data_IF_108695481340
#
_entry.id   IF_108695481340
#
_cell.length_a   1.000
_cell.length_b   1.000
_cell.length_c   1.000
_cell.angle_alpha   90.00
_cell.angle_beta   90.00
_cell.angle_gamma   90.00
#
_symmetry.space_group_name_H-M   'P 1'
#
loop_
_entity.id
_entity.type
_entity.pdbx_description
1 polymer ?
#
# COMPACT_ATOMS: atom_id res chain seq x y z
N UNK A 1 34.36 25.99 -15.96
CA UNK A 1 35.64 25.07 -16.58
C UNK A 1 36.20 25.37 -17.94
N UNK A 2 37.20 25.67 -18.20
CA UNK A 2 37.34 25.81 -19.58
C UNK A 2 37.11 25.33 -21.06
N UNK A 3 36.67 25.14 -22.05
CA UNK A 3 37.16 25.41 -22.92
C UNK A 3 38.32 24.54 -23.58
N UNK A 4 38.30 23.44 -23.97
CA UNK A 4 39.37 22.44 -24.93
C UNK A 4 39.07 22.06 -26.30
N UNK A 5 38.72 22.86 -27.36
CA UNK A 5 38.59 22.62 -28.57
C UNK A 5 39.86 22.91 -29.02
N UNK A 6 40.08 21.70 -29.02
CA UNK A 6 41.83 21.96 -29.81
C UNK A 6 41.16 21.21 -31.07
N UNK A 7 41.76 22.50 -31.61
CA UNK A 7 41.64 22.65 -33.05
C UNK A 7 42.14 21.46 -34.52
N UNK A 8 40.75 21.06 -34.89
CA UNK A 8 40.96 19.75 -36.54
C UNK A 8 41.56 20.64 -37.33
N UNK A 9 41.63 21.66 -37.19
CA UNK A 9 42.48 22.54 -38.81
C UNK A 9 43.92 22.55 -38.54
N UNK A 10 44.73 22.23 -37.07
CA UNK A 10 46.22 22.14 -37.23
C UNK A 10 47.04 20.73 -36.85
N UNK A 11 46.24 20.39 -37.31
CA UNK A 11 46.62 18.63 -37.35
C UNK A 11 46.56 18.53 -38.79
N UNK A 12 46.13 19.11 -39.74
CA UNK A 12 46.08 19.10 -41.39
C UNK A 12 47.16 19.99 -42.13
N UNK A 13 47.64 20.73 -41.36
CA UNK A 13 48.67 22.18 -42.02
C UNK A 13 50.35 21.31 -41.68
N UNK A 14 50.80 20.83 -40.84
CA UNK A 14 51.98 20.24 -40.45
C UNK A 14 52.06 18.65 -41.74
N UNK A 15 51.35 17.96 -41.90
CA UNK A 15 51.73 16.80 -43.14
C UNK A 15 52.23 17.37 -44.13
N UNK A 16 52.00 18.31 -44.88
CA UNK A 16 52.30 19.61 -46.04
C UNK A 16 53.61 19.66 -46.57
N UNK A 17 54.79 20.07 -45.44
CA UNK A 17 55.36 20.25 -45.54
C UNK A 17 56.99 19.66 -45.79
N UNK A 18 56.52 18.31 -45.41
CA UNK A 18 57.42 17.57 -44.79
C UNK A 18 57.97 16.83 -47.06
N UNK A 19 57.10 16.87 -47.45
CA UNK A 19 57.27 16.20 -48.89
C UNK A 19 57.99 16.89 -49.73
N UNK A 20 58.01 18.19 -49.89
CA UNK A 20 58.15 19.43 -50.76
C UNK A 20 60.01 19.56 -50.76
N UNK A 21 61.10 19.06 -49.85
CA UNK A 21 62.03 18.98 -49.93
C UNK A 21 62.98 17.51 -50.53
N UNK A 22 62.05 16.38 -50.15
CA UNK A 22 62.96 14.62 -50.65
C UNK A 22 62.95 14.92 -51.78
N UNK A 23 61.69 15.56 -52.32
CA UNK A 23 61.51 15.32 -54.54
C UNK A 23 62.30 15.77 -55.32
N UNK A 24 63.19 16.97 -54.76
CA UNK A 24 64.00 17.76 -55.68
C UNK A 24 65.23 16.77 -56.12
N UNK A 25 65.73 16.02 -54.74
CA UNK A 25 67.42 15.79 -54.87
C UNK A 25 67.16 14.45 -56.15
N UNK A 26 65.68 13.17 -55.77
CA UNK A 26 65.66 12.48 -56.66
C UNK A 26 65.44 12.39 -57.82
N UNK A 27 65.34 14.02 -58.35
CA UNK A 27 65.07 13.91 -59.98
C UNK A 27 66.19 13.74 -60.93
N UNK A 28 67.99 13.91 -59.81
CA UNK A 28 68.61 13.93 -60.65
C UNK A 28 69.91 12.66 -61.17
N UNK A 29 69.05 11.42 -60.21
CA UNK A 29 69.83 10.65 -60.28
C UNK A 29 69.02 9.48 -61.25
N UNK A 30 67.50 9.37 -61.58
CA UNK A 30 67.10 8.65 -62.23
C UNK A 30 67.23 8.53 -63.78
N UNK A 31 68.03 9.63 -64.40
CA UNK A 31 68.10 9.51 -66.16
C UNK A 31 69.61 8.51 -66.37
N UNK A 32 70.10 7.24 -65.29
CA UNK A 32 70.91 6.59 -65.59
C UNK A 32 70.99 5.34 -65.29
N UNK A 33 69.79 4.63 -65.35
CA UNK A 33 69.66 3.27 -64.91
C UNK A 33 68.79 2.49 -65.61
N UNK A 34 69.54 1.28 -65.83
CA UNK A 34 68.72 0.26 -67.23
C UNK A 34 67.67 -0.03 -67.09
N UNK A 35 66.53 -0.27 -67.88
CA UNK A 35 65.09 -0.70 -68.59
C UNK A 35 64.89 -2.29 -67.99
N UNK A 36 65.19 -2.40 -66.78
CA UNK A 36 64.77 -3.77 -66.40
C UNK A 36 63.36 -4.18 -65.65
N UNK A 37 62.54 -5.31 -66.08
CA UNK A 37 61.41 -5.42 -65.10
C UNK A 37 61.21 -5.74 -63.88
N UNK A 38 62.42 -5.97 -63.35
CA UNK A 38 62.61 -6.39 -61.85
C UNK A 38 62.89 -4.89 -60.43
N UNK A 39 62.91 -3.87 -61.75
CA UNK A 39 62.94 -2.33 -60.74
C UNK A 39 62.06 -1.59 -60.93
N UNK A 40 61.35 -2.05 -62.10
CA UNK A 40 59.83 -1.55 -61.82
C UNK A 40 59.12 -2.09 -60.87
N UNK A 41 58.68 -3.37 -60.59
CA UNK A 41 58.21 -3.90 -59.73
C UNK A 41 58.58 -3.56 -57.94
N UNK A 42 60.30 -3.49 -57.85
CA UNK A 42 60.47 -2.44 -56.58
C UNK A 42 60.07 -1.41 -56.53
N UNK A 43 59.82 -0.70 -57.63
CA UNK A 43 59.38 0.95 -57.43
C UNK A 43 58.13 0.75 -57.04
N UNK A 44 57.03 -0.02 -58.35
CA UNK A 44 55.44 -0.09 -57.57
C UNK A 44 55.64 -0.33 -56.21
N UNK A 45 56.30 -1.01 -55.47
CA UNK A 45 56.11 -1.57 -54.10
C UNK A 45 57.00 -0.20 -52.96
N UNK A 46 57.77 0.72 -53.48
CA UNK A 46 58.22 1.93 -53.13
C UNK A 46 57.53 2.92 -53.15
N UNK A 47 56.24 2.89 -54.01
CA UNK A 47 55.40 4.24 -54.21
C UNK A 47 56.27 5.03 -55.27
N UNK A 48 56.87 4.73 -56.31
CA UNK A 48 57.88 5.77 -56.53
C UNK A 48 57.27 5.84 -58.13
N UNK A 49 56.18 6.77 -58.84
CA UNK A 49 56.28 6.76 -60.08
C UNK A 49 57.26 5.94 -60.71
N UNK A 50 56.91 4.96 -61.95
CA UNK A 50 57.69 4.58 -63.03
C UNK A 50 57.10 4.68 -64.13
N UNK A 51 57.77 5.90 -65.43
CA UNK A 51 57.31 5.85 -66.74
C UNK A 51 57.00 5.04 -67.79
N UNK A 52 56.84 3.70 -67.52
CA UNK A 52 57.04 2.56 -68.24
C UNK A 52 55.77 1.42 -68.33
N UNK A 53 55.57 1.81 -67.24
CA UNK A 53 53.80 0.91 -66.77
C UNK A 53 52.53 1.63 -66.10
N UNK A 54 52.34 2.30 -66.61
CA UNK A 54 50.87 3.66 -66.78
C UNK A 54 49.48 2.83 -66.55
N UNK A 55 49.71 1.34 -66.30
CA UNK A 55 48.47 0.51 -66.39
C UNK A 55 48.13 -0.68 -65.35
N UNK A 56 49.22 -1.05 -65.03
CA UNK A 56 49.32 -1.98 -64.11
C UNK A 56 49.71 -2.21 -62.38
N UNK A 57 50.05 -1.29 -62.47
CA UNK A 57 50.35 -1.14 -60.99
C UNK A 57 49.59 -0.36 -60.04
N UNK A 58 48.71 0.43 -60.98
CA UNK A 58 47.25 1.04 -60.44
C UNK A 58 46.10 0.56 -60.78
N UNK A 59 46.17 -0.79 -61.91
CA UNK A 59 44.87 -1.46 -62.09
C UNK A 59 45.30 -2.60 -60.50
N UNK A 60 46.38 -3.02 -60.19
CA UNK A 60 46.88 -3.94 -59.02
C UNK A 60 46.50 -3.04 -57.66
N UNK A 61 46.87 -1.70 -57.63
CA UNK A 61 46.15 -0.87 -56.30
C UNK A 61 45.00 -0.79 -55.73
N UNK A 62 44.12 -0.76 -56.96
CA UNK A 62 42.77 -0.38 -56.76
C UNK A 62 41.90 -1.91 -57.03
N UNK A 63 42.59 -2.47 -57.33
CA UNK A 63 41.79 -3.96 -57.28
C UNK A 63 41.99 -4.51 -55.48
N UNK A 64 43.37 -4.34 -55.07
CA UNK A 64 43.46 -4.61 -53.59
C UNK A 64 42.69 -3.73 -52.53
N UNK A 65 42.75 -2.24 -53.02
CA UNK A 65 41.74 -1.47 -52.15
C UNK A 65 40.27 -1.66 -52.40
N UNK A 66 39.81 -2.29 -53.62
CA UNK A 66 38.56 -2.45 -53.20
C UNK A 66 38.23 -3.53 -53.06
N UNK A 67 39.27 -4.63 -52.55
CA UNK A 67 38.99 -6.12 -52.30
C UNK A 67 39.14 -5.93 -50.50
N UNK A 68 39.89 -4.65 -50.02
CA UNK A 68 39.79 -4.66 -48.52
C UNK A 68 38.59 -3.58 -48.29
N UNK A 69 38.37 -2.91 -49.25
CA UNK A 69 37.11 -1.97 -48.90
C UNK A 69 35.62 -3.17 -48.59
N UNK A 70 35.64 -3.57 -50.20
CA UNK A 70 34.42 -4.91 -49.61
C UNK A 70 34.71 -6.23 -48.72
N UNK A 71 35.72 -6.13 -48.33
CA UNK A 71 35.73 -6.79 -46.92
C UNK A 71 35.64 -6.22 -45.65
N UNK A 72 36.15 -4.83 -45.57
CA UNK A 72 35.72 -4.02 -44.69
C UNK A 72 34.02 -3.95 -44.60
N UNK A 73 33.73 -3.72 -45.61
CA UNK A 73 31.93 -3.56 -46.07
C UNK A 73 31.36 -4.64 -45.16
N UNK A 74 31.57 -5.55 -45.64
CA UNK A 74 31.12 -7.26 -45.49
C UNK A 74 30.53 -7.03 -44.02
N UNK A 75 32.40 -7.59 -43.49
CA UNK A 75 32.52 -7.14 -41.81
C UNK A 75 31.09 -6.17 -41.08
N UNK A 76 31.47 -4.94 -41.42
CA UNK A 76 30.55 -4.08 -40.66
C UNK A 76 29.49 -4.47 -40.87
N UNK A 77 28.91 -4.71 -41.88
CA UNK A 77 27.53 -5.03 -42.22
C UNK A 77 27.12 -6.93 -41.46
N UNK A 78 27.96 -7.44 -41.14
CA UNK A 78 28.10 -8.69 -40.45
C UNK A 78 27.93 -8.08 -38.64
N UNK A 79 28.51 -7.73 -38.44
CA UNK A 79 28.56 -6.27 -37.27
C UNK A 79 27.40 -6.16 -36.91
N UNK A 80 26.84 -5.22 -37.75
CA UNK A 80 25.65 -4.15 -37.42
C UNK A 80 24.33 -5.15 -37.35
N UNK A 81 24.35 -6.41 -38.46
CA UNK A 81 23.17 -7.88 -38.28
C UNK A 81 23.40 -7.91 -36.88
N UNK A 82 24.06 -8.30 -36.25
CA UNK A 82 24.83 -9.26 -34.94
C UNK A 82 24.42 -8.23 -33.88
N UNK A 83 24.24 -6.63 -34.00
CA UNK A 83 24.14 -5.79 -32.99
C UNK A 83 22.07 -5.58 -32.85
N UNK A 84 21.80 -5.86 -34.66
CA UNK A 84 20.20 -5.45 -34.21
C UNK A 84 19.74 -6.63 -34.16
N UNK A 85 20.04 -7.73 -34.13
CA UNK A 85 19.36 -8.77 -33.48
C UNK A 85 20.06 -8.92 -32.11
N UNK A 86 21.34 -8.54 -31.51
CA UNK A 86 20.83 -8.18 -30.10
C UNK A 86 19.68 -7.89 -28.74
N UNK A 87 19.82 -6.73 -29.83
CA UNK A 87 18.68 -5.68 -30.00
C UNK A 87 17.57 -5.79 -29.85
N UNK A 88 17.00 -6.78 -30.43
CA UNK A 88 15.63 -7.58 -30.80
C UNK A 88 15.57 -8.06 -29.90
N UNK A 89 16.27 -9.14 -29.53
CA UNK A 89 16.28 -10.21 -28.36
C UNK A 89 16.49 -9.42 -26.99
N UNK A 90 16.99 -8.14 -26.62
CA UNK A 90 17.08 -7.51 -25.59
C UNK A 90 15.45 -6.60 -25.04
N UNK A 91 14.69 -6.26 -27.07
CA UNK A 91 13.57 -5.35 -26.25
C UNK A 91 12.74 -6.15 -26.37
N UNK A 92 12.76 -7.43 -27.34
CA UNK A 92 11.44 -8.67 -27.06
C UNK A 92 11.63 -8.87 -24.99
N UNK A 93 12.56 -9.37 -24.70
CA UNK A 93 13.36 -9.89 -23.38
C UNK A 93 12.30 -8.39 -22.41
N UNK A 94 12.46 -7.30 -22.56
CA UNK A 94 11.70 -5.97 -21.91
C UNK A 94 10.33 -6.06 -22.01
N UNK A 95 10.05 -5.97 -23.49
CA UNK A 95 8.38 -6.04 -23.59
C UNK A 95 7.67 -6.97 -22.72
N UNK A 96 8.40 -8.59 -22.56
CA UNK A 96 7.85 -9.45 -21.96
C UNK A 96 7.73 -9.45 -20.25
N UNK A 97 8.82 -8.98 -20.07
CA UNK A 97 9.18 -8.55 -18.35
C UNK A 97 7.94 -7.07 -18.31
N UNK A 98 7.85 -6.15 -19.21
CA UNK A 98 6.21 -5.04 -18.86
C UNK A 98 5.15 -5.84 -19.07
N UNK A 99 4.82 -6.78 -20.11
CA UNK A 99 3.75 -7.39 -20.44
C UNK A 99 3.31 -8.11 -18.79
N UNK A 100 4.22 -9.34 -18.35
CA UNK A 100 4.13 -9.65 -17.16
C UNK A 100 3.87 -8.66 -15.62
N UNK A 101 4.58 -7.64 -15.69
CA UNK A 101 4.46 -6.42 -14.63
C UNK A 101 3.21 -5.75 -14.71
N UNK A 102 2.76 -5.56 -15.72
CA UNK A 102 0.85 -5.13 -16.49
C UNK A 102 -0.01 -6.31 -15.98
N UNK A 103 0.18 -7.37 -16.37
CA UNK A 103 -0.76 -7.88 -15.55
C UNK A 103 -1.36 -8.59 -14.13
N UNK A 104 0.01 -8.25 -13.53
CA UNK A 104 0.09 -8.14 -11.95
C UNK A 104 -0.26 -7.42 -11.44
N UNK A 105 -0.25 -6.34 -12.13
CA UNK A 105 -0.91 -4.71 -11.89
C UNK A 105 -2.15 -4.56 -11.57
N UNK A 106 -2.75 -5.48 -12.85
CA UNK A 106 -4.51 -5.68 -13.42
C UNK A 106 -4.94 -6.36 -12.40
N UNK A 107 -4.03 -7.88 -11.90
CA UNK A 107 -4.59 -8.88 -11.16
C UNK A 107 -4.76 -7.96 -10.05
N UNK A 108 -3.54 -7.28 -9.47
CA UNK A 108 -4.15 -6.31 -8.25
C UNK A 108 -5.10 -5.41 -7.79
N UNK A 109 -4.97 -4.72 -9.35
CA UNK A 109 -6.06 -3.82 -8.98
C UNK A 109 -7.56 -4.16 -9.39
N UNK A 110 -7.75 -5.51 -9.50
CA UNK A 110 -9.00 -6.32 -9.66
C UNK A 110 -9.29 -7.04 -7.99
N UNK A 111 -8.07 -7.01 -7.41
CA UNK A 111 -8.35 -7.42 -6.18
C UNK A 111 -8.41 -6.47 -5.06
N UNK A 112 -8.32 -5.16 -5.47
CA UNK A 112 -8.28 -3.89 -4.34
C UNK A 112 -9.47 -3.65 -4.99
N UNK A 113 -10.48 -3.78 -5.74
CA UNK A 113 -11.77 -3.12 -6.45
C UNK A 113 -12.71 -3.95 -5.69
N UNK A 114 -12.00 -5.28 -5.31
CA UNK A 114 -13.43 -6.34 -4.84
C UNK A 114 -13.57 -6.21 -3.51
N UNK A 115 -12.02 -5.75 -2.65
CA UNK A 115 -12.25 -5.60 -1.48
C UNK A 115 -12.32 -3.98 -0.67
N UNK A 116 -12.53 -3.12 -1.73
CA UNK A 116 -12.95 -1.98 -1.50
C UNK A 116 -14.86 -2.12 -1.74
N UNK A 117 -15.06 -2.84 -2.51
CA UNK A 117 -16.32 -3.18 -2.38
C UNK A 117 -17.11 -3.61 -1.43
N UNK A 118 -16.80 -4.63 -0.70
CA UNK A 118 -16.72 -5.64 0.58
C UNK A 118 -16.61 -4.15 1.70
N UNK A 119 -15.64 -3.44 1.51
CA UNK A 119 -15.17 -2.46 2.94
C UNK A 119 -16.93 -1.68 2.69
N UNK A 120 -17.38 -1.16 1.32
CA UNK A 120 -18.30 -0.22 1.17
C UNK A 120 -19.10 -1.18 1.65
N UNK A 121 -19.49 -2.67 1.43
CA UNK A 121 -20.51 -3.34 1.87
C UNK A 121 -20.87 -3.08 3.55
N UNK A 122 -19.77 -3.93 3.93
CA UNK A 122 -19.81 -3.59 5.69
C UNK A 122 -19.97 -2.21 6.16
N UNK A 123 -19.40 -0.92 5.40
CA UNK A 123 -19.76 0.02 6.26
C UNK A 123 -21.28 0.63 6.35
N UNK A 124 -21.94 0.12 5.06
CA UNK A 124 -23.54 0.35 4.79
C UNK A 124 -24.31 -0.62 5.60
N UNK A 125 -23.88 -1.48 6.12
CA UNK A 125 -24.69 -2.75 7.43
C UNK A 125 -23.92 -1.88 8.70
N UNK A 126 -23.37 -1.15 8.94
CA UNK A 126 -22.82 -1.03 10.35
C UNK A 126 -23.75 0.31 10.18
N UNK A 127 -23.70 1.68 9.46
CA UNK A 127 -24.74 2.60 9.39
C UNK A 127 -25.93 2.11 9.35
N UNK A 128 -26.72 0.96 9.21
CA UNK A 128 -27.85 0.12 9.12
C UNK A 128 -28.40 -0.05 10.50
N UNK A 129 -27.00 -0.70 10.98
CA UNK A 129 -27.20 -1.12 12.49
C UNK A 129 -27.02 0.10 13.55
N UNK A 130 -26.06 0.95 13.19
CA UNK A 130 -26.08 2.16 14.29
C UNK A 130 -27.51 2.88 14.33
N UNK A 131 -28.38 3.07 12.79
CA UNK A 131 -29.69 3.65 13.10
C UNK A 131 -30.58 2.56 14.00
N UNK A 132 -30.63 1.67 13.86
CA UNK A 132 -31.19 0.52 14.49
C UNK A 132 -31.19 0.80 16.31
N UNK A 133 -29.84 0.97 16.43
CA UNK A 133 -29.35 1.51 17.57
C UNK A 133 -30.29 2.71 18.40
N UNK A 134 -30.27 3.67 17.37
CA UNK A 134 -30.44 5.19 17.60
C UNK A 134 -32.18 5.13 17.83
N UNK A 135 -32.68 3.77 17.15
CA UNK A 135 -34.29 4.01 17.20
C UNK A 135 -34.70 3.40 18.25
N UNK A 136 -33.87 2.58 19.09
CA UNK A 136 -33.74 1.93 20.19
C UNK A 136 -33.60 2.47 21.47
N UNK A 137 -32.73 3.49 21.21
CA UNK A 137 -32.06 4.38 22.44
C UNK A 137 -33.86 5.44 21.84
N UNK A 138 -34.30 6.12 21.28
CA UNK A 138 -35.31 6.82 21.23
C UNK A 138 -36.40 5.98 21.95
N UNK A 139 -36.68 5.18 21.80
CA UNK A 139 -38.16 4.35 22.17
C UNK A 139 -37.61 3.56 23.50
N UNK A 140 -36.91 4.02 23.96
CA UNK A 140 -36.16 3.69 25.21
C UNK A 140 -36.22 4.67 25.74
N UNK A 141 -36.69 5.33 26.33
CA UNK A 141 -37.02 6.66 27.15
C UNK A 141 -36.58 6.55 28.60
N UNK A 142 -36.51 5.13 29.09
CA UNK A 142 -36.51 4.55 30.38
C UNK A 142 -36.15 3.06 30.20
N UNK A 143 -34.93 2.12 30.92
CA UNK A 143 -34.94 0.42 31.16
C UNK A 143 -34.96 0.41 32.86
N UNK A 144 -35.46 -0.74 33.20
CA UNK A 144 -35.09 -0.82 34.49
C UNK A 144 -34.34 -2.25 34.71
N UNK A 145 -33.24 -2.00 35.36
CA UNK A 145 -32.83 -3.05 35.72
C UNK A 145 -33.16 -4.10 37.01
N UNK A 146 -33.15 -5.21 37.21
CA UNK A 146 -33.45 -6.11 38.84
C UNK A 146 -32.52 -6.91 39.01
N UNK A 147 -32.26 -6.47 40.80
CA UNK A 147 -31.50 -7.59 40.95
C UNK A 147 -32.06 -7.90 42.20
N UNK A 148 -31.72 -9.45 42.75
CA UNK A 148 -32.37 -10.04 43.50
C UNK A 148 -32.00 -10.67 44.56
N UNK A 149 -31.80 -10.79 45.89
CA UNK A 149 -31.03 -11.15 46.84
C UNK A 149 -32.06 -11.95 47.82
N UNK A 150 -31.77 -13.24 47.82
CA UNK A 150 -32.04 -14.38 48.62
C UNK A 150 -32.69 -13.89 50.10
N UNK A 151 -33.08 -13.83 50.75
CA UNK A 151 -33.98 -13.28 52.55
C UNK A 151 -34.38 -14.54 53.08
N UNK A 152 -35.29 -14.41 53.95
CA UNK A 152 -35.77 -15.66 54.88
C UNK A 152 -36.67 -16.01 54.23
N UNK A 153 -37.27 -17.55 54.76
CA UNK A 153 -38.28 -18.31 54.63
C UNK A 153 -37.97 -18.50 52.59
N UNK A 154 -37.52 -17.98 52.02
CA UNK A 154 -37.42 -18.83 50.55
C UNK A 154 -37.55 -17.63 49.62
N UNK A 155 -37.78 -16.51 50.64
CA UNK A 155 -38.34 -14.95 49.67
C UNK A 155 -37.14 -14.46 49.23
N UNK A 156 -37.15 -13.39 48.62
CA UNK A 156 -36.39 -12.31 47.91
C UNK A 156 -36.39 -11.51 47.89
N UNK A 157 -35.28 -10.31 48.58
CA UNK A 157 -35.61 -8.99 48.04
C UNK A 157 -35.36 -8.47 47.29
N UNK A 158 -36.12 -7.93 46.25
CA UNK A 158 -35.78 -7.23 44.97
C UNK A 158 -35.82 -5.91 44.88
N UNK A 159 -34.74 -5.59 44.38
CA UNK A 159 -34.38 -3.96 43.84
C UNK A 159 -34.69 -3.56 42.68
N UNK A 160 -35.24 -2.30 42.65
CA UNK A 160 -35.76 -2.35 40.79
C UNK A 160 -35.05 -0.68 40.47
N UNK A 161 -33.61 -0.53 39.37
CA UNK A 161 -33.59 0.64 39.10
C UNK A 161 -33.70 0.95 37.98
N UNK A 162 -34.09 1.94 37.62
CA UNK A 162 -35.37 3.24 36.80
C UNK A 162 -33.81 3.60 35.94
N UNK A 163 -33.33 3.72 34.90
CA UNK A 163 -32.10 4.28 34.20
C UNK A 163 -33.03 5.00 32.79
N UNK A 164 -32.19 6.42 32.90
CA UNK A 164 -32.81 7.39 31.65
C UNK A 164 -32.11 6.91 30.33
N UNK A 165 -31.23 6.16 30.31
CA UNK A 165 -30.88 5.56 28.65
C UNK A 165 -30.00 4.54 28.98
N UNK A 166 -30.07 3.75 27.99
CA UNK A 166 -28.96 2.47 27.99
C UNK A 166 -27.80 2.75 27.80
N UNK A 167 -27.03 3.89 27.22
CA UNK A 167 -26.09 4.47 26.73
C UNK A 167 -25.81 5.53 27.88
N UNK A 168 -26.17 6.16 28.85
CA UNK A 168 -26.53 6.85 29.72
C UNK A 168 -26.72 5.71 31.14
N UNK A 169 -25.58 4.80 31.42
CA UNK A 169 -27.05 3.80 32.44
C UNK A 169 -25.85 4.41 33.85
N UNK A 170 -25.59 5.29 33.65
CA UNK A 170 -24.91 6.07 35.02
C UNK A 170 -26.08 7.32 35.62
N UNK A 171 -27.14 7.52 34.57
CA UNK A 171 -28.26 8.73 35.20
C UNK A 171 -29.27 7.75 35.30
N UNK A 172 -29.74 7.39 37.11
CA UNK A 172 -30.75 6.49 36.88
C UNK A 172 -31.71 7.34 37.48
N UNK A 173 -33.21 7.06 37.42
CA UNK A 173 -33.88 8.30 37.87
C UNK A 173 -34.74 8.17 39.19
N UNK A 174 -35.03 6.79 39.17
CA UNK A 174 -35.29 6.11 40.50
C UNK A 174 -35.06 4.92 40.97
N UNK A 175 -35.33 4.51 41.99
CA UNK A 175 -34.72 3.15 42.85
C UNK A 175 -36.50 2.97 43.81
N UNK A 176 -36.17 1.55 43.71
CA UNK A 176 -37.21 1.19 44.73
C UNK A 176 -36.74 -0.73 45.11
N UNK A 177 -37.32 -0.63 46.21
CA UNK A 177 -37.03 -2.12 46.69
C UNK A 177 -38.16 -2.69 47.42
N UNK A 178 -38.52 -4.10 47.33
CA UNK A 178 -39.72 -5.08 47.41
C UNK A 178 -39.28 -6.41 47.80
N UNK A 179 -40.12 -7.32 48.35
CA UNK A 179 -40.33 -8.51 48.66
C UNK A 179 -41.74 -9.01 48.43
N UNK A 180 -41.75 -9.53 47.26
CA UNK A 180 -43.03 -10.45 46.96
C UNK A 180 -43.01 -11.88 47.97
N UNK A 181 -44.49 -12.31 48.00
CA UNK A 181 -44.94 -13.46 48.71
C UNK A 181 -45.96 -13.49 48.52
N UNK A 182 -46.85 -14.85 48.71
CA UNK A 182 -47.68 -15.70 48.60
C UNK A 182 -48.54 -15.57 49.61
N UNK A 183 -49.70 -15.35 50.32
CA UNK A 183 -50.75 -14.90 51.20
C UNK A 183 -51.18 -16.26 51.25
N UNK A 184 -52.10 -17.19 52.24
CA UNK A 184 -52.77 -18.10 52.83
C UNK A 184 -53.91 -18.36 51.50
N UNK A 185 -54.84 -17.58 50.94
CA UNK A 185 -55.44 -17.42 49.94
C UNK A 185 -55.01 -17.65 48.27
N UNK A 186 -53.64 -17.67 48.37
CA UNK A 186 -52.96 -17.87 46.83
C UNK A 186 -52.89 -16.60 46.38
N UNK A 187 -53.12 -15.46 46.61
CA UNK A 187 -53.01 -13.96 46.63
C UNK A 187 -51.41 -13.52 46.16
N UNK A 188 -51.01 -13.06 45.60
CA UNK A 188 -49.31 -12.36 45.32
C UNK A 188 -49.71 -11.05 46.08
N UNK A 189 -48.80 -11.15 47.18
CA UNK A 189 -48.49 -9.70 48.09
C UNK A 189 -47.24 -8.96 48.01
N UNK A 190 -47.03 -7.84 48.04
CA UNK A 190 -45.88 -6.99 47.78
C UNK A 190 -45.60 -6.14 49.40
N UNK A 191 -44.88 -6.49 49.88
CA UNK A 191 -44.19 -5.80 51.02
C UNK A 191 -43.24 -4.76 50.24
N UNK A 192 -43.25 -3.37 50.06
CA UNK A 192 -42.40 -2.23 49.83
C UNK A 192 -41.66 -2.07 50.92
N UNK A 193 -40.15 -1.55 50.64
CA UNK A 193 -39.28 -1.83 51.68
C UNK A 193 -38.66 -0.41 51.77
N UNK A 194 -38.92 0.71 50.52
CA UNK A 194 -38.19 1.92 50.28
C UNK A 194 -37.94 2.26 49.05
N UNK A 195 -37.96 3.52 48.85
CA UNK A 195 -37.28 4.04 47.27
C UNK A 195 -36.33 4.88 47.50
N UNK A 196 -35.55 5.09 46.61
CA UNK A 196 -34.28 5.95 46.88
C UNK A 196 -34.18 6.90 45.41
N UNK A 197 -34.05 7.98 45.53
CA UNK A 197 -33.94 8.81 44.21
C UNK A 197 -32.61 9.46 44.27
N UNK A 198 -32.18 9.98 42.58
CA UNK A 198 -30.81 10.62 42.78
C UNK A 198 -30.38 11.60 43.57
N UNK A 199 -30.92 12.83 43.86
CA UNK A 199 -31.32 13.51 45.35
C UNK A 199 -30.52 13.36 46.41
N UNK A 200 -30.48 11.49 46.88
CA UNK A 200 -30.15 11.47 48.14
C UNK A 200 -30.79 11.16 48.94
N UNK A 201 -32.32 11.54 48.03
CA UNK A 201 -33.67 11.46 49.44
C UNK A 201 -34.38 9.66 49.27
N UNK A 202 -34.18 9.64 50.52
CA UNK A 202 -34.92 8.05 51.32
C UNK A 202 -36.03 7.90 51.81
N UNK A 203 -36.99 7.53 51.14
CA UNK A 203 -38.13 7.32 51.30
C UNK A 203 -38.67 5.56 51.84
N UNK A 204 -38.63 5.42 53.31
CA UNK A 204 -38.57 4.57 53.92
C UNK A 204 -40.16 4.38 53.29
N UNK A 205 -40.35 2.93 52.81
CA UNK A 205 -41.90 2.67 52.69
C UNK A 205 -42.76 2.71 53.47
N UNK A 206 -44.12 3.27 53.68
CA UNK A 206 -44.94 3.38 54.69
C UNK A 206 -45.65 1.47 54.97
N UNK A 207 -45.30 1.27 55.70
CA UNK A 207 -45.15 -0.19 55.87
C UNK A 207 -47.23 -0.29 56.29
N UNK A 208 -47.83 -0.93 55.51
CA UNK A 208 -49.28 -1.10 55.63
C UNK A 208 -49.64 -2.51 56.85
N UNK A 209 -49.96 -2.08 58.29
CA UNK A 209 -49.91 -3.26 59.01
C UNK A 209 -50.44 -4.15 58.22
N UNK A 210 -51.37 -4.69 57.65
CA UNK A 210 -52.58 -5.52 56.93
C UNK A 210 -51.47 -6.57 56.32
N UNK A 211 -50.06 -6.08 55.76
CA UNK A 211 -49.57 -6.74 54.51
C UNK A 211 -48.58 -7.31 55.63
N UNK A 212 -48.13 -6.74 56.79
CA UNK A 212 -47.15 -7.37 57.80
C UNK A 212 -47.73 -8.29 58.01
N UNK A 213 -48.86 -8.48 58.84
CA UNK A 213 -49.88 -9.23 59.58
C UNK A 213 -49.98 -10.60 58.41
N UNK A 214 -50.40 -10.04 57.36
CA UNK A 214 -51.01 -11.49 55.94
C UNK A 214 -49.54 -12.50 55.67
N UNK A 215 -48.47 -11.18 56.03
CA UNK A 215 -46.79 -11.60 55.27
C UNK A 215 -46.00 -12.45 57.02
N UNK A 216 -47.06 -12.13 58.04
CA UNK A 216 -46.45 -12.48 59.26
C UNK A 216 -44.81 -11.76 59.06
N UNK A 217 -44.67 -10.74 59.00
CA UNK A 217 -43.38 -10.04 59.02
C UNK A 217 -43.13 -9.39 60.32
N UNK A 218 -41.80 -8.92 60.97
CA UNK A 218 -41.72 -8.69 62.00
C UNK A 218 -41.07 -7.12 62.03
N UNK A 219 -41.43 -6.04 62.89
CA UNK A 219 -40.73 -5.27 62.54
C UNK A 219 -39.03 -4.97 62.53
N UNK A 220 -38.30 -6.03 63.32
CA UNK A 220 -36.99 -6.01 63.05
C UNK A 220 -36.90 -7.31 61.75
N UNK A 221 -37.69 -7.97 60.66
CA UNK A 221 -37.29 -8.67 59.29
C UNK A 221 -37.51 -7.54 58.80
N UNK A 222 -38.48 -6.72 58.36
CA UNK A 222 -38.32 -5.32 57.36
C UNK A 222 -37.41 -4.82 57.43
N UNK A 223 -36.78 -4.21 58.64
CA UNK A 223 -35.42 -3.86 58.56
C UNK A 223 -34.45 -4.72 58.15
N UNK A 224 -33.84 -5.94 58.56
CA UNK A 224 -33.36 -6.60 57.94
C UNK A 224 -33.59 -6.72 56.30
N UNK A 225 -34.54 -6.70 55.68
CA UNK A 225 -35.02 -7.10 54.11
C UNK A 225 -34.21 -5.58 54.03
N UNK A 226 -34.80 -4.45 54.51
CA UNK A 226 -34.30 -2.95 54.23
C UNK A 226 -32.61 -2.89 54.14
N UNK A 227 -32.03 -3.86 54.72
CA UNK A 227 -30.68 -3.59 54.72
C UNK A 227 -30.15 -4.75 53.61
N UNK A 228 -30.78 -5.21 53.18
CA UNK A 228 -30.68 -6.31 51.85
C UNK A 228 -30.52 -5.87 50.47
N UNK A 229 -31.12 -4.12 50.48
CA UNK A 229 -31.83 -3.90 49.37
C UNK A 229 -30.56 -2.90 48.56
N UNK A 230 -30.62 -3.53 47.54
CA UNK A 230 -29.19 -2.83 47.06
C UNK A 230 -29.33 -1.65 45.87
N UNK A 231 -29.50 -0.43 46.72
CA UNK A 231 -29.25 0.96 45.90
C UNK A 231 -28.44 1.07 45.83
N UNK A 232 -28.32 1.68 44.29
CA UNK A 232 -27.63 2.56 43.93
C UNK A 232 -26.77 3.59 44.24
N UNK A 233 -25.21 4.09 44.63
CA UNK A 233 -25.45 5.14 45.28
C UNK A 233 -25.73 7.08 44.59
N UNK A 234 -25.82 7.76 45.44
CA UNK A 234 -26.55 8.79 44.85
C UNK A 234 -25.27 9.25 44.06
N UNK A 235 -26.28 9.99 42.77
CA UNK A 235 -25.09 10.43 41.88
C UNK A 235 -23.99 11.88 42.53
N UNK A 236 -22.78 11.25 41.98
CA UNK A 236 -21.84 12.37 42.40
C UNK A 236 -22.16 13.47 41.38
#
# INVERSE_FOLDING_TARGET
>A
MASGFVDLLTVGAVGTIAFGVGVIVLFNISSTMPKDPIVAKALCFLELPYESDEGSCFKTRLKQGLSEMERVYEQQKQQREQEFQQKERELDATIQKRTEELAALDQRRQTLEGEKAQITQARSELEGQIKKLEEIERASTSFNLFSEKSWKRGLKVTTGIEYKSFVQSQDWTKSWCYVQFDMDNGVRAQLDLGRHFPDGSVSAATVNSSVLEAGNFTASEVEEARALCAFPASGS
#
